data_IF_232806372194
#
_entry.id   IF_232806372194
#
_cell.length_a   1.000
_cell.length_b   1.000
_cell.length_c   1.000
_cell.angle_alpha   90.00
_cell.angle_beta   90.00
_cell.angle_gamma   90.00
#
_symmetry.space_group_name_H-M   'P 1'
#
loop_
_entity.id
_entity.type
_entity.pdbx_description
1 polymer ?
#
# COMPACT_ATOMS: atom_id res chain seq x y z
N UNK A 1 35.06 -8.94 37.22
CA UNK A 1 35.12 -7.41 36.16
C UNK A 1 34.43 -7.80 34.58
N UNK A 2 33.44 -7.31 34.84
CA UNK A 2 32.85 -8.12 33.62
C UNK A 2 33.22 -7.02 32.88
N UNK A 3 33.51 -6.41 31.37
CA UNK A 3 33.82 -5.76 30.26
C UNK A 3 31.84 -5.25 30.02
N UNK A 4 31.63 -4.18 29.49
CA UNK A 4 30.73 -3.54 28.76
C UNK A 4 30.58 -4.23 27.38
N UNK A 5 31.08 -5.13 27.05
CA UNK A 5 31.50 -5.67 26.22
C UNK A 5 30.48 -7.35 26.04
N UNK A 6 30.36 -7.40 27.04
CA UNK A 6 29.23 -8.89 27.52
C UNK A 6 27.94 -7.94 27.52
N UNK A 7 27.44 -7.11 28.87
CA UNK A 7 26.17 -6.40 29.05
C UNK A 7 25.34 -5.90 28.32
N UNK A 8 26.05 -4.93 27.26
CA UNK A 8 25.52 -4.38 26.20
C UNK A 8 24.43 -5.71 25.38
N UNK A 9 25.30 -6.16 24.73
CA UNK A 9 24.38 -7.25 23.40
C UNK A 9 23.58 -7.70 24.14
N UNK A 10 23.76 -8.66 25.59
CA UNK A 10 22.42 -9.16 26.36
C UNK A 10 21.46 -8.31 26.74
N UNK A 11 21.26 -6.80 27.20
CA UNK A 11 20.42 -6.18 26.90
C UNK A 11 19.76 -5.71 25.73
N UNK A 12 20.37 -5.76 24.55
CA UNK A 12 20.22 -5.18 23.55
C UNK A 12 19.27 -7.06 23.10
N UNK A 13 19.36 -7.74 23.58
CA UNK A 13 18.77 -9.10 23.28
C UNK A 13 17.35 -9.06 23.87
N UNK A 14 17.47 -9.50 25.21
CA UNK A 14 16.62 -9.28 26.21
C UNK A 14 15.46 -8.40 26.19
N UNK A 15 15.56 -6.84 25.29
CA UNK A 15 14.77 -6.00 24.93
C UNK A 15 13.89 -6.64 23.64
N UNK A 16 15.11 -7.64 22.79
CA UNK A 16 14.56 -7.55 21.02
C UNK A 16 13.58 -9.09 21.26
N UNK A 17 13.73 -9.40 22.31
CA UNK A 17 13.05 -10.72 22.60
C UNK A 17 11.35 -10.80 23.48
N UNK A 18 11.81 -9.37 24.22
CA UNK A 18 10.94 -9.33 25.40
C UNK A 18 9.32 -8.79 24.80
N UNK A 19 8.19 -9.28 25.22
CA UNK A 19 7.19 -8.78 24.18
C UNK A 19 6.49 -7.49 24.92
N UNK A 20 6.39 -7.35 25.81
CA UNK A 20 6.20 -6.10 27.38
C UNK A 20 7.38 -5.63 27.85
N UNK A 21 7.23 -4.70 28.61
CA UNK A 21 8.48 -4.14 29.78
C UNK A 21 8.34 -4.85 30.45
N UNK A 22 7.18 -5.53 31.43
CA UNK A 22 7.40 -6.68 32.58
C UNK A 22 8.01 -7.62 31.61
N UNK A 23 7.92 -8.26 30.98
CA UNK A 23 9.08 -9.15 29.96
C UNK A 23 10.04 -8.92 29.74
N UNK A 24 10.50 -7.97 29.24
CA UNK A 24 11.90 -7.44 28.99
C UNK A 24 12.77 -7.64 30.45
N UNK A 25 11.97 -6.74 31.61
CA UNK A 25 13.36 -7.00 32.56
C UNK A 25 12.75 -8.52 33.26
N UNK A 26 11.77 -9.33 32.95
CA UNK A 26 12.11 -10.59 33.86
C UNK A 26 13.03 -11.48 32.73
N UNK A 27 13.30 -11.33 31.48
CA UNK A 27 14.30 -11.79 30.90
C UNK A 27 15.40 -11.47 30.90
N UNK A 28 15.75 -10.12 31.01
CA UNK A 28 16.98 -9.76 31.70
C UNK A 28 17.51 -10.23 32.88
N UNK A 29 16.53 -10.25 33.78
CA UNK A 29 16.87 -10.96 35.46
C UNK A 29 17.32 -12.23 35.27
N UNK A 30 16.72 -12.84 34.06
CA UNK A 30 16.44 -14.13 33.86
C UNK A 30 17.98 -14.54 33.54
N UNK A 31 18.66 -13.81 32.34
CA UNK A 31 20.35 -13.87 32.41
C UNK A 31 21.19 -13.76 33.23
N UNK A 32 20.95 -13.42 33.88
CA UNK A 32 21.73 -13.23 35.23
C UNK A 32 23.08 -12.21 35.60
N UNK A 33 24.49 -12.47 36.05
CA UNK A 33 25.54 -11.84 35.96
C UNK A 33 25.06 -10.29 36.66
N UNK A 34 25.53 -8.85 36.35
CA UNK A 34 25.46 -7.69 35.94
C UNK A 34 24.04 -7.27 36.26
N UNK A 35 22.87 -8.14 36.86
CA UNK A 35 21.23 -8.02 36.48
C UNK A 35 21.09 -6.11 36.69
N UNK A 36 21.28 -5.47 37.55
CA UNK A 36 20.80 -3.77 37.86
C UNK A 36 21.33 -2.93 36.23
N UNK A 37 22.62 -3.56 36.03
CA UNK A 37 23.09 -2.63 35.12
C UNK A 37 22.52 -3.29 33.32
N UNK A 38 22.16 -4.71 33.46
CA UNK A 38 21.72 -5.19 32.49
C UNK A 38 19.98 -4.89 32.36
N UNK A 39 19.26 -4.67 33.20
CA UNK A 39 18.26 -4.12 33.65
C UNK A 39 17.48 -3.07 33.18
N UNK A 40 18.60 -2.13 33.87
CA UNK A 40 18.88 -0.70 33.59
C UNK A 40 18.95 0.10 32.23
N UNK A 41 19.70 -0.91 31.19
CA UNK A 41 19.84 -0.67 30.13
C UNK A 41 18.47 -1.14 29.02
N UNK A 42 17.98 -2.71 29.22
CA UNK A 42 17.39 -2.66 29.03
C UNK A 42 15.65 -2.65 29.29
N UNK A 43 15.82 -2.06 30.47
CA UNK A 43 14.32 -1.13 31.02
C UNK A 43 14.11 -0.27 30.24
N UNK A 44 15.46 0.57 30.32
CA UNK A 44 15.40 2.20 29.63
C UNK A 44 15.16 1.79 27.81
N UNK A 45 15.19 0.94 27.49
CA UNK A 45 14.76 0.84 25.56
C UNK A 45 13.35 0.23 25.51
N UNK A 46 12.94 -0.69 26.39
CA UNK A 46 11.81 -1.36 27.18
C UNK A 46 10.74 0.17 27.66
N UNK A 47 11.37 0.70 28.55
CA UNK A 47 10.44 2.66 28.42
C UNK A 47 9.83 3.30 27.25
N UNK A 48 10.71 3.31 26.66
CA UNK A 48 11.18 3.75 25.58
C UNK A 48 10.27 3.18 24.02
N UNK A 49 9.74 1.80 23.99
CA UNK A 49 8.94 1.19 23.19
C UNK A 49 7.87 0.62 23.72
N UNK A 50 7.45 0.37 25.24
CA UNK A 50 6.59 -0.05 25.58
C UNK A 50 5.87 0.81 26.61
N UNK A 51 6.29 1.51 26.80
CA UNK A 51 6.10 2.16 28.52
C UNK A 51 6.61 1.78 29.72
N UNK A 52 6.53 2.01 30.96
CA UNK A 52 6.13 1.54 32.17
C UNK A 52 4.83 1.42 32.77
N UNK A 53 4.70 0.46 33.20
CA UNK A 53 3.29 -0.27 33.78
C UNK A 53 3.20 0.63 34.79
N UNK A 54 1.64 1.44 35.05
CA UNK A 54 1.47 2.62 36.02
C UNK A 54 1.71 1.50 37.76
N UNK A 55 1.29 0.51 38.10
CA UNK A 55 1.92 0.01 38.88
C UNK A 55 2.98 -0.12 39.42
N UNK A 56 4.20 -1.21 38.42
CA UNK A 56 5.59 -0.66 38.68
C UNK A 56 5.92 0.49 38.98
N UNK A 57 5.82 1.58 38.13
CA UNK A 57 6.05 2.88 38.04
C UNK A 57 5.53 3.01 39.67
N UNK A 58 4.85 3.19 40.33
CA UNK A 58 4.03 3.65 41.62
C UNK A 58 4.69 2.59 42.92
N UNK A 59 5.00 1.36 42.89
CA UNK A 59 6.29 0.77 43.21
C UNK A 59 7.41 0.95 43.55
N UNK A 60 8.15 1.43 42.57
CA UNK A 60 9.85 2.22 42.35
C UNK A 60 9.54 3.67 42.61
N UNK A 61 8.88 4.37 42.53
CA UNK A 61 8.37 5.49 43.12
C UNK A 61 8.27 5.79 45.00
N UNK A 62 7.94 4.68 45.64
CA UNK A 62 8.19 4.41 46.73
C UNK A 62 8.92 4.24 47.57
N UNK A 63 10.38 3.46 46.35
CA UNK A 63 11.14 2.76 47.08
C UNK A 63 12.82 3.49 46.63
N UNK A 64 12.51 4.92 45.94
CA UNK A 64 13.17 6.02 45.73
C UNK A 64 13.03 7.30 46.78
N UNK A 65 14.16 7.62 47.21
CA UNK A 65 14.37 8.93 47.92
C UNK A 65 13.53 10.49 47.50
N UNK A 66 13.15 10.80 48.23
CA UNK A 66 12.24 12.32 47.33
C UNK A 66 12.97 13.06 46.64
N UNK A 67 14.56 13.15 46.66
CA UNK A 67 15.30 14.01 45.78
C UNK A 67 15.34 13.83 44.73
N UNK A 68 15.59 11.81 44.23
CA UNK A 68 15.11 11.76 43.17
C UNK A 68 14.19 11.67 42.64
N UNK A 69 12.97 11.30 43.70
CA UNK A 69 11.59 11.45 43.01
C UNK A 69 11.55 12.78 42.33
N UNK A 70 12.10 14.00 42.95
CA UNK A 70 11.49 15.49 42.28
C UNK A 70 13.02 15.33 40.97
N UNK A 71 13.50 14.80 40.97
CA UNK A 71 14.23 15.03 39.40
C UNK A 71 13.21 14.07 38.64
N UNK A 72 12.81 13.17 38.66
CA UNK A 72 11.96 12.41 37.87
C UNK A 72 10.53 13.28 37.40
N UNK A 73 10.29 13.80 38.17
CA UNK A 73 8.76 14.80 37.93
C UNK A 73 9.39 15.95 37.03
N UNK A 74 10.23 16.63 37.34
CA UNK A 74 10.66 17.73 36.53
C UNK A 74 11.50 17.01 34.91
N UNK A 75 11.98 16.04 35.27
CA UNK A 75 11.85 15.24 33.59
C UNK A 75 10.73 14.91 33.13
N UNK A 76 9.79 14.33 33.70
CA UNK A 76 8.46 13.92 33.26
C UNK A 76 7.68 15.01 32.81
N UNK A 77 7.77 16.65 33.33
CA UNK A 77 6.94 17.53 33.09
C UNK A 77 7.26 18.19 31.81
N UNK A 78 8.83 18.06 31.55
CA UNK A 78 9.64 18.24 30.43
C UNK A 78 9.82 17.38 29.19
N UNK A 79 9.56 15.98 29.88
CA UNK A 79 9.61 15.20 28.91
C UNK A 79 7.92 14.98 27.81
N UNK A 80 6.82 15.17 28.32
CA UNK A 80 5.51 14.61 28.04
C UNK A 80 4.92 15.72 27.18
N UNK A 81 5.95 17.05 26.84
CA UNK A 81 5.86 17.49 25.79
C UNK A 81 6.68 17.73 24.13
N UNK A 82 7.56 17.05 24.27
CA UNK A 82 8.75 16.46 23.50
C UNK A 82 8.54 15.06 22.52
N UNK A 83 7.94 13.65 23.14
CA UNK A 83 7.42 12.97 22.11
C UNK A 83 5.69 13.52 21.89
N UNK A 84 6.04 13.69 20.38
CA UNK A 84 4.53 13.69 20.02
C UNK A 84 3.75 12.79 20.38
N UNK A 85 2.48 12.59 20.79
CA UNK A 85 2.07 11.44 20.93
C UNK A 85 1.75 10.58 19.34
N UNK A 86 1.70 9.11 18.88
CA UNK A 86 1.73 9.06 18.10
C UNK A 86 0.40 9.29 17.40
N UNK A 87 0.50 10.12 16.23
CA UNK A 87 -0.41 10.91 15.71
C UNK A 87 -0.48 10.04 14.18
N UNK A 88 -1.68 9.21 13.67
CA UNK A 88 -1.93 8.65 12.47
C UNK A 88 -2.69 9.88 12.02
N UNK A 89 -2.17 10.31 10.56
CA UNK A 89 -2.44 11.24 10.00
C UNK A 89 -3.79 10.59 9.08
N UNK A 90 -3.48 9.35 9.00
CA UNK A 90 -4.80 8.77 8.16
C UNK A 90 -5.89 8.72 9.04
N UNK A 91 -6.14 8.83 10.67
CA UNK A 91 -7.30 9.53 11.19
C UNK A 91 -7.55 11.04 10.65
N UNK A 92 -7.30 11.34 10.39
CA UNK A 92 -7.28 13.03 10.23
C UNK A 92 -8.77 13.25 9.66
N UNK A 93 -9.50 14.04 10.30
CA UNK A 93 -10.98 14.23 8.99
C UNK A 93 -11.95 13.28 9.35
N UNK A 94 -11.44 12.15 10.55
CA UNK A 94 -12.89 11.38 10.14
C UNK A 94 -13.86 12.29 11.61
N UNK A 95 -13.36 13.18 12.22
CA UNK A 95 -14.62 14.04 12.78
C UNK A 95 -15.69 14.16 11.50
N UNK A 96 -15.30 14.64 10.65
CA UNK A 96 -16.81 14.27 9.45
C UNK A 96 -18.07 13.17 9.99
N UNK A 97 -17.12 11.81 9.79
CA UNK A 97 -18.28 10.71 10.08
C UNK A 97 -19.24 11.13 11.49
N UNK A 98 -18.25 11.48 12.58
CA UNK A 98 -18.18 11.89 14.14
C UNK A 98 -19.68 12.95 13.67
N UNK A 99 -19.15 14.03 13.39
CA UNK A 99 -19.95 15.23 13.23
C UNK A 99 -21.48 14.54 12.72
N UNK A 100 -21.55 13.46 11.03
CA UNK A 100 -22.49 13.36 10.98
C UNK A 100 -23.45 12.22 11.86
N UNK A 101 -23.08 11.14 12.72
CA UNK A 101 -23.47 10.27 12.99
C UNK A 101 -24.06 11.10 14.48
N UNK A 102 -23.87 12.04 14.93
CA UNK A 102 -24.10 13.42 15.57
C UNK A 102 -25.51 13.86 15.06
N UNK A 103 -25.61 14.42 14.07
CA UNK A 103 -26.44 14.94 13.35
C UNK A 103 -28.20 13.84 13.04
N UNK A 104 -27.22 12.51 12.88
CA UNK A 104 -28.49 11.51 12.55
C UNK A 104 -29.13 11.11 13.81
N UNK A 105 -28.32 11.53 15.26
CA UNK A 105 -29.00 10.65 16.31
C UNK A 105 -29.79 11.87 16.91
N UNK A 106 -29.37 13.27 16.43
CA UNK A 106 -30.00 14.33 16.54
C UNK A 106 -31.56 14.30 15.71
N UNK A 107 -31.69 14.06 14.63
CA UNK A 107 -32.54 13.95 13.42
C UNK A 107 -32.82 12.83 12.68
N UNK A 108 -33.67 11.53 13.30
CA UNK A 108 -33.42 10.45 12.77
C UNK A 108 -33.91 10.14 11.52
N UNK A 109 -33.86 11.10 10.59
CA UNK A 109 -34.66 11.33 8.87
C UNK A 109 -33.44 9.96 8.13
N UNK A 110 -34.03 9.76 7.29
CA UNK A 110 -33.38 9.39 5.98
C UNK A 110 -32.39 10.03 5.36
N UNK A 111 -32.56 11.13 5.65
CA UNK A 111 -31.68 12.39 5.13
C UNK A 111 -30.09 12.26 5.82
N UNK A 112 -30.66 12.31 6.94
CA UNK A 112 -29.17 12.80 8.11
C UNK A 112 -28.56 11.15 8.01
N UNK A 113 -29.57 9.65 7.63
CA UNK A 113 -28.90 8.60 7.65
C UNK A 113 -28.03 8.78 6.18
N UNK A 114 -28.72 9.49 5.28
CA UNK A 114 -27.41 9.15 4.34
C UNK A 114 -26.26 10.26 4.10
N UNK A 115 -26.28 11.14 5.08
CA UNK A 115 -25.33 12.15 5.23
C UNK A 115 -24.44 11.22 6.15
N UNK A 116 -24.56 10.26 7.06
CA UNK A 116 -23.82 9.26 7.78
C UNK A 116 -22.87 8.44 6.70
N UNK A 117 -23.41 8.00 5.49
CA UNK A 117 -22.99 7.24 4.70
C UNK A 117 -21.77 7.42 3.30
N UNK A 118 -22.22 9.16 3.39
CA UNK A 118 -21.73 10.26 2.67
C UNK A 118 -20.11 10.64 3.46
N UNK A 119 -20.37 10.98 4.51
CA UNK A 119 -19.82 11.27 5.50
C UNK A 119 -18.36 9.86 5.36
N UNK A 120 -19.11 8.58 5.40
CA UNK A 120 -17.79 7.77 5.45
C UNK A 120 -17.63 7.52 4.15
N UNK A 121 -18.24 7.48 3.09
CA UNK A 121 -18.01 8.10 1.32
C UNK A 121 -17.09 8.91 1.37
N UNK A 122 -16.98 9.98 1.63
CA UNK A 122 -15.98 11.54 0.99
C UNK A 122 -14.76 10.94 2.21
N UNK A 123 -14.81 10.27 3.78
CA UNK A 123 -13.66 9.38 3.93
C UNK A 123 -12.79 8.63 3.40
N UNK A 124 -13.46 7.50 3.11
CA UNK A 124 -13.09 6.84 1.97
C UNK A 124 -12.45 7.21 0.90
N UNK A 125 -12.88 7.98 0.23
CA UNK A 125 -12.34 8.85 -0.83
C UNK A 125 -10.84 9.67 -0.46
N UNK A 126 -10.85 9.84 0.85
CA UNK A 126 -9.44 10.48 1.04
C UNK A 126 -8.70 10.01 1.87
N UNK A 127 -8.45 8.19 1.32
CA UNK A 127 -7.65 7.48 2.03
C UNK A 127 -7.56 7.65 3.48
N UNK A 128 -8.70 7.62 4.00
CA UNK A 128 -8.52 7.51 5.81
C UNK A 128 -9.03 6.33 6.30
N UNK A 129 -8.58 6.43 7.37
CA UNK A 129 -8.31 4.97 7.68
C UNK A 129 -9.40 4.72 8.71
N UNK A 130 -10.09 3.49 9.17
CA UNK A 130 -10.16 3.40 10.69
C UNK A 130 -9.14 2.35 11.55
N UNK A 131 -9.24 2.99 12.78
CA UNK A 131 -8.70 1.76 13.62
C UNK A 131 -9.33 0.41 14.16
N UNK A 132 -9.23 -0.47 14.00
CA UNK A 132 -9.46 -1.75 13.91
C UNK A 132 -9.17 -2.63 14.69
N UNK A 133 -9.77 -3.19 15.84
CA UNK A 133 -9.50 -4.15 16.74
C UNK A 133 -9.55 -5.54 16.16
N UNK A 134 -7.90 -6.31 16.77
CA UNK A 134 -7.24 -7.26 16.23
C UNK A 134 -7.19 -8.31 17.34
N UNK A 135 -7.15 -9.73 16.99
CA UNK A 135 -6.32 -10.78 17.43
C UNK A 135 -5.16 -10.90 16.68
N UNK A 136 -4.52 -11.23 17.52
CA UNK A 136 -2.92 -10.94 16.90
C UNK A 136 -3.26 -12.99 17.01
N UNK A 137 -2.68 -13.42 16.35
CA UNK A 137 -1.99 -15.56 16.24
C UNK A 137 -0.81 -15.37 17.08
N UNK A 138 -1.21 -16.21 18.39
CA UNK A 138 0.51 -16.12 19.13
C UNK A 138 0.98 -17.56 18.57
N UNK A 139 1.08 -18.14 17.51
CA UNK A 139 1.49 -19.26 16.57
C UNK A 139 1.65 -18.42 15.18
N UNK A 140 1.53 -17.28 14.89
CA UNK A 140 2.11 -17.11 13.39
C UNK A 140 2.01 -15.92 13.35
N UNK A 141 3.07 -14.97 13.55
CA UNK A 141 3.32 -13.22 13.75
C UNK A 141 2.63 -12.67 12.87
N UNK A 142 2.26 -12.97 11.48
CA UNK A 142 1.59 -12.67 10.44
C UNK A 142 0.28 -12.28 10.03
N UNK A 143 -0.69 -13.66 11.15
CA UNK A 143 -1.87 -13.70 10.99
C UNK A 143 -2.41 -12.50 11.94
N UNK A 144 -3.39 -12.30 11.45
CA UNK A 144 -4.34 -11.05 12.83
C UNK A 144 -5.86 -11.11 12.18
N UNK A 145 -6.88 -11.81 12.89
CA UNK A 145 -8.12 -12.05 12.83
C UNK A 145 -8.81 -10.99 13.40
N UNK A 146 -9.57 -10.00 12.96
CA UNK A 146 -10.56 -9.31 13.50
C UNK A 146 -11.64 -9.32 14.26
N UNK A 147 -11.76 -8.67 15.47
CA UNK A 147 -12.01 -8.84 16.96
C UNK A 147 -13.85 -8.44 15.96
N UNK A 148 -14.20 -10.08 16.95
CA UNK A 148 -16.10 -9.72 16.68
C UNK A 148 -16.93 -9.35 18.13
N UNK A 149 -17.85 -8.47 18.08
CA UNK A 149 -18.84 -8.37 19.03
C UNK A 149 -19.97 -9.03 19.21
N UNK A 150 -20.25 -9.84 19.61
CA UNK A 150 -21.97 -10.42 19.51
C UNK A 150 -22.85 -9.35 20.77
N UNK A 151 -23.47 -8.83 19.82
CA UNK A 151 -24.76 -8.41 20.33
C UNK A 151 -26.08 -9.17 21.26
N UNK A 152 -26.73 -8.65 21.86
CA UNK A 152 -27.80 -9.56 22.72
C UNK A 152 -28.41 -10.19 21.32
N UNK A 153 -29.03 -9.56 20.23
CA UNK A 153 -30.22 -10.71 19.23
C UNK A 153 -28.98 -11.63 18.77
N UNK A 154 -27.92 -12.43 19.11
CA UNK A 154 -26.56 -12.98 19.53
C UNK A 154 -26.27 -12.74 17.67
N UNK A 155 -26.34 -11.40 17.34
CA UNK A 155 -25.64 -11.31 15.80
C UNK A 155 -24.21 -10.92 16.01
N UNK A 156 -23.18 -11.40 14.92
CA UNK A 156 -21.82 -11.03 15.25
C UNK A 156 -21.49 -9.63 14.44
N UNK A 157 -20.85 -8.76 14.99
CA UNK A 157 -20.64 -7.43 14.59
C UNK A 157 -19.04 -6.96 14.25
N UNK A 158 -18.46 -6.54 13.48
CA UNK A 158 -16.91 -6.28 13.13
C UNK A 158 -17.09 -4.62 14.07
N UNK A 159 -16.02 -4.35 14.95
CA UNK A 159 -15.58 -2.72 15.57
C UNK A 159 -14.67 -2.11 15.32
N UNK A 160 -15.03 -0.79 14.32
CA UNK A 160 -14.00 0.04 14.00
C UNK A 160 -13.89 1.82 15.01
N UNK A 161 -13.10 2.23 15.26
CA UNK A 161 -13.05 3.15 15.99
C UNK A 161 -12.88 4.37 14.58
N UNK A 162 -13.15 5.48 14.35
CA UNK A 162 -12.93 6.84 13.62
C UNK A 162 -11.61 7.38 14.20
N UNK A 163 -11.31 7.52 15.56
CA UNK A 163 -9.99 8.27 16.22
C UNK A 163 -9.65 7.67 17.04
N UNK A 164 -8.74 8.13 17.61
CA UNK A 164 -8.01 7.35 18.97
C UNK A 164 -8.08 7.43 19.78
N UNK A 165 -9.09 9.11 20.07
CA UNK A 165 -9.79 9.19 21.41
C UNK A 165 -11.31 8.36 21.97
N UNK A 166 -11.68 8.06 20.49
CA UNK A 166 -12.76 7.31 20.32
C UNK A 166 -12.20 5.86 20.77
N UNK A 167 -11.38 5.26 20.52
CA UNK A 167 -10.63 3.72 21.07
C UNK A 167 -10.26 3.95 22.22
N UNK A 168 -9.59 4.81 22.58
CA UNK A 168 -9.11 4.99 24.39
C UNK A 168 -10.15 5.17 25.32
N UNK A 169 -11.55 5.18 25.00
CA UNK A 169 -12.43 5.25 25.86
C UNK A 169 -13.06 3.28 26.46
N UNK A 170 -12.20 2.84 25.35
CA UNK A 170 -12.43 1.34 25.54
C UNK A 170 -11.00 0.92 26.73
N UNK A 171 -11.13 -0.84 26.25
CA UNK A 171 -9.89 -1.10 27.46
C UNK A 171 -9.14 -1.68 26.38
N UNK A 172 -7.76 -1.31 26.49
CA UNK A 172 -6.51 -1.79 25.90
C UNK A 172 -6.65 -2.94 25.14
N UNK A 173 -6.84 -3.19 23.56
CA UNK A 173 -6.17 -4.39 23.12
C UNK A 173 -5.91 -4.07 21.40
N UNK A 174 -5.05 -4.88 20.86
CA UNK A 174 -4.18 -4.88 19.97
C UNK A 174 -4.99 -4.19 19.26
N UNK A 175 -4.51 -3.01 18.04
CA UNK A 175 -5.50 -2.31 17.20
C UNK A 175 -4.20 -2.67 15.51
N UNK A 176 -5.37 -2.54 14.69
CA UNK A 176 -4.84 -2.08 13.16
C UNK A 176 -5.18 -0.43 12.83
N UNK A 177 -4.49 0.18 12.14
CA UNK A 177 -5.41 1.14 11.23
C UNK A 177 -4.99 0.88 9.93
N UNK A 178 -6.59 0.94 9.04
CA UNK A 178 -6.39 0.34 8.02
C UNK A 178 -7.62 1.32 7.23
N UNK A 179 -7.29 1.11 5.87
CA UNK A 179 -8.06 1.88 4.60
C UNK A 179 -9.74 1.85 5.14
N UNK A 180 -10.41 2.62 5.25
CA UNK A 180 -11.64 2.50 5.06
C UNK A 180 -12.57 1.67 4.24
N UNK A 181 -11.84 1.67 2.69
CA UNK A 181 -12.35 0.61 2.02
C UNK A 181 -12.05 -0.95 1.83
N UNK A 182 -10.85 -1.09 1.85
CA UNK A 182 -10.10 -2.40 2.57
C UNK A 182 -11.18 -2.88 4.04
N UNK A 183 -11.22 -2.14 4.71
CA UNK A 183 -12.52 -2.42 5.74
C UNK A 183 -14.03 -2.65 5.63
N UNK A 184 -14.05 -1.68 4.74
CA UNK A 184 -15.79 -2.09 3.94
C UNK A 184 -16.03 -3.46 3.11
N UNK A 185 -14.87 -3.17 2.43
CA UNK A 185 -14.66 -4.37 1.48
C UNK A 185 -14.78 -6.13 2.56
N UNK A 186 -13.64 -5.98 2.94
CA UNK A 186 -14.01 -7.63 4.31
C UNK A 186 -14.61 -8.00 4.75
N UNK A 187 -15.45 -6.35 5.66
CA UNK A 187 -17.00 -7.13 5.89
C UNK A 187 -17.71 -8.01 5.22
N UNK A 188 -18.11 -7.41 4.12
CA UNK A 188 -18.62 -8.08 3.25
C UNK A 188 -18.26 -9.84 2.69
N UNK A 189 -16.77 -9.85 2.87
CA UNK A 189 -16.37 -11.25 2.62
C UNK A 189 -16.82 -12.00 3.97
N UNK A 190 -17.16 -11.62 5.16
CA UNK A 190 -16.96 -12.00 6.28
C UNK A 190 -18.69 -12.66 6.87
N UNK A 191 -18.40 -13.39 8.32
CA UNK A 191 -20.40 -14.27 8.47
C UNK A 191 -20.67 -12.64 9.27
N UNK A 192 -20.00 -11.33 9.71
CA UNK A 192 -19.94 -10.53 10.25
C UNK A 192 -21.44 -9.85 9.91
N UNK A 193 -22.42 -9.28 10.45
CA UNK A 193 -23.82 -8.60 10.17
C UNK A 193 -23.38 -7.12 9.73
N UNK A 194 -22.51 -6.79 9.78
CA UNK A 194 -21.54 -4.67 9.73
C UNK A 194 -20.69 -4.63 11.15
N UNK A 195 -20.37 -3.45 10.96
CA UNK A 195 -19.60 -2.73 11.44
C UNK A 195 -20.51 -2.02 12.95
N UNK A 196 -19.85 -2.21 13.74
CA UNK A 196 -20.05 -1.11 15.15
C UNK A 196 -18.96 0.14 14.96
N UNK A 197 -19.51 1.17 14.46
CA UNK A 197 -18.65 2.64 14.29
C UNK A 197 -18.66 2.76 16.19
N UNK A 198 -17.70 3.49 16.68
CA UNK A 198 -17.51 3.83 17.99
C UNK A 198 -18.31 3.08 18.84
N UNK A 199 -18.51 2.21 19.42
CA UNK A 199 -19.02 1.45 20.57
C UNK A 199 -18.95 2.33 21.80
N UNK A 200 -17.92 2.91 21.99
CA UNK A 200 -17.65 3.12 23.88
C UNK A 200 -18.00 5.16 23.80
N UNK A 201 -18.59 5.34 22.26
CA UNK A 201 -19.27 6.68 22.36
C UNK A 201 -20.16 7.08 22.02
N UNK A 202 -20.41 7.58 20.80
CA UNK A 202 -21.76 7.74 19.95
C UNK A 202 -21.71 6.63 19.07
N UNK A 203 -22.12 5.63 19.16
CA UNK A 203 -21.63 4.06 18.52
C UNK A 203 -22.97 4.35 17.45
N UNK A 204 -22.40 4.28 15.84
CA UNK A 204 -23.32 3.93 14.76
C UNK A 204 -23.45 2.40 14.17
N UNK A 205 -24.34 1.84 14.09
CA UNK A 205 -24.65 0.43 13.57
C UNK A 205 -24.71 0.52 11.94
N UNK A 206 -23.41 0.46 11.20
CA UNK A 206 -23.02 0.06 9.67
C UNK A 206 -24.13 -1.03 9.36
N UNK A 207 -24.69 -1.52 8.84
CA UNK A 207 -24.96 -2.95 8.52
C UNK A 207 -24.38 -2.98 7.13
N UNK A 208 -24.67 -4.24 6.48
CA UNK A 208 -23.36 -4.44 5.11
C UNK A 208 -24.85 -4.14 4.11
N UNK A 209 -25.97 -3.97 4.23
CA UNK A 209 -26.98 -3.20 3.35
C UNK A 209 -26.65 -1.91 3.20
N UNK A 210 -25.95 -1.04 4.47
CA UNK A 210 -25.69 0.33 4.61
C UNK A 210 -24.04 0.10 3.54
N UNK A 211 -23.04 -1.06 3.91
CA UNK A 211 -21.80 -0.67 2.95
C UNK A 211 -21.95 -0.69 1.64
N UNK A 212 -23.24 -1.76 1.13
CA UNK A 212 -23.37 -1.49 -0.16
C UNK A 212 -24.32 -0.57 -1.12
N UNK A 213 -24.94 0.29 0.22
CA UNK A 213 -25.03 1.45 -0.44
C UNK A 213 -23.73 2.65 -0.76
N UNK A 214 -23.36 2.72 0.08
CA UNK A 214 -22.13 3.82 -0.36
C UNK A 214 -21.64 3.34 -1.56
N UNK A 215 -21.46 1.76 -2.13
CA UNK A 215 -20.82 1.30 -3.11
C UNK A 215 -21.67 1.91 -4.34
N UNK A 216 -23.19 1.48 -4.08
CA UNK A 216 -23.79 2.12 -5.35
C UNK A 216 -24.12 3.33 -5.60
N UNK A 217 -23.48 4.68 -4.47
CA UNK A 217 -23.51 5.69 -4.65
C UNK A 217 -22.28 6.41 -6.37
N UNK A 218 -21.23 5.13 -6.27
CA UNK A 218 -20.47 5.54 -7.07
C UNK A 218 -20.85 4.79 -8.28
N UNK A 219 -22.04 4.42 -8.60
CA UNK A 219 -22.73 4.10 -9.77
C UNK A 219 -22.60 2.90 -9.87
N UNK A 220 -21.66 1.85 -9.40
CA UNK A 220 -21.26 0.41 -9.33
C UNK A 220 -20.34 0.43 -10.23
N UNK A 221 -19.58 1.06 -9.70
CA UNK A 221 -18.13 0.66 -10.42
C UNK A 221 -16.68 0.68 -9.25
N UNK A 222 -15.82 0.08 -9.71
CA UNK A 222 -15.04 -0.71 -8.56
C UNK A 222 -13.99 0.93 -8.26
N UNK A 223 -13.88 1.15 -6.62
CA UNK A 223 -13.77 2.05 -6.52
C UNK A 223 -12.11 1.95 -5.99
N UNK A 224 -11.69 0.60 -5.84
CA UNK A 224 -10.09 0.49 -5.53
C UNK A 224 -9.73 -0.91 -5.90
N UNK A 225 -8.25 -0.71 -6.61
CA UNK A 225 -7.45 -1.95 -7.54
C UNK A 225 -7.66 -2.89 -6.14
N UNK A 226 -7.44 -4.22 -7.33
CA UNK A 226 -8.21 -5.45 -6.81
C UNK A 226 -7.03 -5.84 -5.71
N UNK A 227 -7.47 -7.06 -4.51
CA UNK A 227 -6.59 -6.82 -3.70
C UNK A 227 -6.42 -8.47 -3.71
N UNK A 228 -6.85 -9.00 -4.99
CA UNK A 228 -6.24 -10.54 -5.14
C UNK A 228 -4.93 -10.73 -5.80
N UNK A 229 -4.80 -12.17 -5.00
CA UNK A 229 -3.58 -12.72 -5.13
C UNK A 229 -2.60 -12.26 -6.59
N UNK A 230 -1.85 -11.81 -7.06
CA UNK A 230 -1.45 -11.74 -8.40
C UNK A 230 -0.67 -12.94 -8.85
N UNK A 231 -1.31 -13.60 -10.07
CA UNK A 231 -0.85 -14.85 -10.67
C UNK A 231 -0.27 -14.50 -11.70
N UNK A 232 0.47 -15.15 -12.68
CA UNK A 232 1.04 -15.45 -13.83
C UNK A 232 -0.13 -15.16 -15.25
N UNK A 233 -1.05 -16.38 -14.74
CA UNK A 233 -2.22 -15.92 -15.97
C UNK A 233 -2.85 -14.58 -15.79
N UNK A 234 -3.28 -13.91 -14.78
CA UNK A 234 -3.95 -12.87 -14.28
C UNK A 234 -3.27 -11.64 -15.19
N UNK A 235 -1.69 -11.78 -15.56
CA UNK A 235 -0.86 -10.76 -15.64
C UNK A 235 -0.23 -10.70 -17.27
N UNK A 236 -1.08 -11.91 -17.92
CA UNK A 236 -0.62 -12.66 -19.29
C UNK A 236 -1.09 -11.72 -20.37
N UNK A 237 -2.16 -11.15 -20.23
CA UNK A 237 -3.33 -10.46 -21.62
C UNK A 237 -2.95 -8.73 -21.36
N UNK A 238 -2.21 -8.72 -19.84
CA UNK A 238 -2.17 -7.02 -19.79
C UNK A 238 -3.61 -6.38 -18.96
N UNK A 239 -4.80 -7.10 -19.35
CA UNK A 239 -6.09 -6.83 -19.07
C UNK A 239 -6.34 -6.23 -17.29
N UNK A 240 -5.63 -7.23 -16.65
CA UNK A 240 -5.81 -7.02 -15.72
C UNK A 240 -4.86 -5.24 -14.90
N UNK A 241 -4.12 -4.83 -15.73
CA UNK A 241 -2.84 -3.59 -15.77
C UNK A 241 -3.60 -2.79 -16.13
N UNK A 242 -4.74 -2.85 -17.20
CA UNK A 242 -5.39 -2.00 -17.67
C UNK A 242 -6.50 -1.50 -16.94
N UNK A 243 -7.28 -2.50 -16.09
CA UNK A 243 -8.26 -2.42 -15.45
C UNK A 243 -8.05 -1.67 -14.31
N UNK A 244 -6.87 -1.93 -13.69
CA UNK A 244 -6.23 -1.61 -12.56
C UNK A 244 -5.70 0.11 -12.86
N UNK A 245 -5.26 0.85 -14.08
CA UNK A 245 -5.15 1.93 -14.60
C UNK A 245 -6.48 2.73 -14.62
N UNK A 246 -7.53 1.83 -15.15
CA UNK A 246 -8.61 2.68 -15.22
C UNK A 246 -9.22 3.38 -14.10
N UNK A 247 -9.33 2.13 -12.82
CA UNK A 247 -9.55 2.39 -11.54
C UNK A 247 -8.83 3.52 -10.91
N UNK A 248 -7.29 3.64 -11.34
CA UNK A 248 -6.53 4.98 -10.47
C UNK A 248 -6.69 6.52 -11.21
N UNK A 249 -7.10 6.22 -12.93
CA UNK A 249 -7.58 7.57 -13.59
C UNK A 249 -9.05 7.92 -12.95
N UNK A 250 -9.78 7.29 -12.51
CA UNK A 250 -11.21 7.51 -11.90
C UNK A 250 -11.22 7.81 -10.24
N UNK A 251 -10.10 7.43 -9.32
CA UNK A 251 -9.99 7.13 -7.97
C UNK A 251 -8.87 7.16 -7.85
N UNK A 252 -7.72 8.61 -7.75
CA UNK A 252 -6.15 8.36 -7.74
C UNK A 252 -5.75 8.82 -6.62
N UNK A 253 -6.17 7.70 -5.26
CA UNK A 253 -5.79 7.53 -4.30
C UNK A 253 -4.48 7.06 -4.10
N UNK A 254 -3.58 7.12 -2.69
CA UNK A 254 -2.35 6.44 -2.48
C UNK A 254 -2.72 4.89 -2.38
N UNK A 255 -3.63 4.49 -1.52
CA UNK A 255 -3.78 2.95 -2.18
C UNK A 255 -4.30 2.68 -3.07
N UNK A 256 -4.69 3.31 -4.20
CA UNK A 256 -4.45 2.27 -5.93
C UNK A 256 -3.48 2.88 -6.30
N UNK A 257 -2.97 4.12 -6.17
CA UNK A 257 -1.20 4.08 -6.83
C UNK A 257 -0.53 2.67 -6.32
N UNK A 258 -0.44 2.38 -4.68
CA UNK A 258 0.64 1.58 -4.30
C UNK A 258 0.14 0.09 -4.99
N UNK A 259 -1.02 -0.18 -5.24
CA UNK A 259 -1.98 -1.40 -5.51
C UNK A 259 -1.40 -2.01 -7.15
N UNK A 260 -1.33 -0.43 -7.48
CA UNK A 260 -0.94 -0.71 -9.53
C UNK A 260 0.65 -0.97 -9.13
N UNK A 261 0.94 0.28 -8.56
CA UNK A 261 2.81 0.13 -8.47
C UNK A 261 2.75 -1.71 -8.17
N UNK A 262 2.36 -2.31 -7.22
CA UNK A 262 2.08 -4.15 -7.08
C UNK A 262 2.30 -4.92 -8.32
N UNK A 263 1.20 -4.12 -9.19
CA UNK A 263 0.81 -5.00 -10.29
C UNK A 263 1.58 -4.49 -11.29
N UNK A 264 1.95 -3.52 -11.60
CA UNK A 264 3.16 -2.77 -12.62
C UNK A 264 4.26 -3.52 -12.57
N UNK A 265 5.08 -3.94 -11.06
CA UNK A 265 6.22 -4.29 -10.81
C UNK A 265 6.46 -5.71 -11.94
N UNK A 266 5.63 -6.61 -11.45
CA UNK A 266 5.27 -7.80 -12.17
C UNK A 266 4.72 -8.07 -13.48
N UNK A 267 4.02 -6.86 -13.98
CA UNK A 267 3.80 -7.04 -15.66
C UNK A 267 4.31 -7.22 -16.56
N UNK A 268 3.97 -7.50 -17.77
CA UNK A 268 4.76 -7.56 -19.12
C UNK A 268 4.00 -6.67 -19.90
N UNK A 269 4.85 -5.70 -20.04
CA UNK A 269 4.72 -4.77 -21.17
C UNK A 269 4.65 -4.46 -22.77
N UNK A 270 4.08 -3.77 -23.82
CA UNK A 270 4.91 -4.09 -24.98
C UNK A 270 5.01 -2.38 -25.47
N UNK A 271 6.08 -2.36 -26.39
CA UNK A 271 7.27 -1.60 -26.06
C UNK A 271 7.60 -0.87 -27.80
N UNK A 272 6.53 0.09 -28.34
CA UNK A 272 7.02 0.46 -29.91
C UNK A 272 8.48 0.29 -30.07
N UNK A 273 8.76 -0.18 -31.04
CA UNK A 273 10.59 -0.12 -31.40
C UNK A 273 10.53 0.11 -33.04
N UNK A 274 11.89 0.98 -33.31
CA UNK A 274 12.38 1.03 -35.04
C UNK A 274 13.20 -0.23 -35.08
N UNK A 275 13.13 -1.27 -35.51
CA UNK A 275 14.24 -2.20 -35.81
C UNK A 275 14.99 -1.71 -37.06
N UNK A 276 16.53 -1.57 -36.30
CA UNK A 276 17.75 -1.14 -37.45
C UNK A 276 18.00 -2.47 -37.93
N UNK A 277 18.51 -2.53 -39.23
CA UNK A 277 19.08 -4.01 -39.80
C UNK A 277 20.62 -3.54 -39.57
N UNK A 278 21.41 -4.43 -40.14
CA UNK A 278 22.87 -4.65 -40.50
C UNK A 278 22.87 -3.93 -42.04
N UNK A 279 23.96 -3.56 -42.18
CA UNK A 279 24.44 -2.76 -43.96
C UNK A 279 23.77 -4.20 -44.55
N UNK A 280 24.44 -5.41 -44.07
CA UNK A 280 24.51 -6.76 -45.20
C UNK A 280 22.88 -6.67 -44.76
N UNK A 281 22.29 -7.26 -44.03
CA UNK A 281 21.35 -7.47 -43.73
C UNK A 281 19.76 -6.30 -44.98
N UNK A 282 20.39 -5.23 -44.51
CA UNK A 282 19.29 -4.11 -45.69
C UNK A 282 19.44 -4.30 -47.21
N UNK A 283 20.75 -4.63 -47.37
CA UNK A 283 20.98 -5.28 -48.86
C UNK A 283 20.51 -6.02 -49.31
N UNK A 284 20.26 -7.23 -48.30
CA UNK A 284 20.01 -8.04 -49.12
C UNK A 284 18.00 -8.13 -48.75
N UNK A 285 17.38 -7.41 -47.88
CA UNK A 285 16.25 -6.96 -47.84
C UNK A 285 16.06 -5.85 -49.23
N UNK A 286 16.76 -4.91 -49.38
CA UNK A 286 16.84 -3.89 -50.34
C UNK A 286 16.55 -4.03 -51.91
N UNK A 287 17.45 -5.94 -51.95
CA UNK A 287 17.39 -6.44 -52.92
C UNK A 287 16.52 -7.44 -53.68
N UNK A 288 15.71 -8.03 -52.10
CA UNK A 288 14.04 -8.64 -52.52
C UNK A 288 13.75 -7.90 -52.73
N UNK A 289 13.29 -6.81 -52.40
CA UNK A 289 12.25 -5.39 -52.99
C UNK A 289 12.38 -5.16 -53.99
N UNK A 290 13.91 -4.49 -54.92
CA UNK A 290 13.99 -4.30 -56.21
C UNK A 290 13.59 -5.79 -57.02
N UNK A 291 14.02 -6.88 -56.76
CA UNK A 291 13.91 -7.69 -57.71
C UNK A 291 12.30 -8.17 -57.53
N UNK A 292 10.80 -8.20 -56.62
CA UNK A 292 9.68 -7.87 -56.43
C UNK A 292 9.40 -6.86 -57.74
N UNK A 293 9.95 -5.65 -57.28
CA UNK A 293 9.45 -4.40 -58.13
C UNK A 293 9.63 -4.74 -59.69
N UNK A 294 11.04 -5.03 -60.00
CA UNK A 294 10.69 -5.60 -61.81
C UNK A 294 10.44 -6.12 -62.36
N UNK A 295 10.15 -6.79 -61.29
CA UNK A 295 8.79 -8.65 -61.76
C UNK A 295 7.92 -7.97 -61.97
N UNK A 296 7.24 -6.76 -61.00
CA UNK A 296 6.06 -6.21 -60.73
C UNK A 296 5.39 -6.75 -60.18
N UNK A 297 5.69 -7.79 -59.14
CA UNK A 297 5.13 -8.57 -58.32
C UNK A 297 5.58 -8.22 -56.43
N UNK A 298 5.02 -7.37 -56.16
CA UNK A 298 4.84 -6.53 -54.84
C UNK A 298 4.32 -7.03 -54.01
N UNK A 299 3.25 -7.98 -54.32
CA UNK A 299 1.87 -9.07 -53.85
C UNK A 299 3.01 -9.99 -52.93
N UNK A 300 3.86 -10.42 -53.28
CA UNK A 300 4.98 -11.66 -53.09
C UNK A 300 5.33 -10.85 -51.51
N UNK A 301 5.96 -9.85 -51.63
CA UNK A 301 6.62 -9.12 -50.07
C UNK A 301 5.24 -9.13 -49.08
N UNK A 302 4.14 -9.45 -49.14
CA UNK A 302 3.27 -9.10 -47.70
C UNK A 302 3.07 -10.56 -47.65
N UNK A 303 3.11 -10.71 -46.16
CA UNK A 303 3.57 -11.76 -45.00
C UNK A 303 4.63 -12.91 -45.71
N UNK A 304 5.57 -12.16 -45.93
CA UNK A 304 6.50 -12.74 -45.82
C UNK A 304 7.80 -12.69 -45.18
N UNK A 305 8.26 -13.79 -44.65
CA UNK A 305 9.37 -13.84 -43.72
C UNK A 305 10.71 -13.97 -43.89
N UNK A 306 11.75 -13.01 -43.37
CA UNK A 306 12.47 -12.58 -43.46
C UNK A 306 13.73 -13.01 -41.96
N UNK A 307 15.00 -13.69 -42.21
CA UNK A 307 15.56 -13.63 -41.37
C UNK A 307 16.92 -13.29 -41.46
N UNK A 308 17.19 -12.29 -40.45
CA UNK A 308 18.55 -11.51 -40.21
C UNK A 308 19.66 -12.61 -40.11
N UNK A 309 20.79 -12.08 -40.55
CA UNK A 309 22.29 -12.75 -40.27
C UNK A 309 23.10 -12.44 -39.45
N UNK A 310 22.63 -10.95 -38.96
CA UNK A 310 23.20 -10.46 -37.91
C UNK A 310 22.38 -10.10 -36.66
N UNK A 311 22.53 -8.89 -35.77
CA UNK A 311 21.71 -8.71 -34.70
C UNK A 311 20.89 -7.31 -35.00
N UNK A 312 19.26 -8.24 -35.08
CA UNK A 312 18.97 -6.56 -35.48
C UNK A 312 18.91 -5.61 -33.92
N UNK A 313 19.32 -4.06 -34.01
CA UNK A 313 18.78 -3.15 -32.72
C UNK A 313 17.44 -2.88 -32.63
N UNK A 314 16.78 -3.28 -31.73
CA UNK A 314 15.63 -2.63 -31.29
C UNK A 314 15.84 -0.80 -30.51
N UNK A 315 14.95 -0.08 -31.14
CA UNK A 315 15.44 0.93 -30.19
C UNK A 315 13.93 1.75 -30.33
N UNK A 316 13.76 1.94 -29.13
CA UNK A 316 12.11 2.36 -28.41
C UNK A 316 11.93 3.50 -29.16
N UNK A 317 10.62 4.04 -29.34
CA UNK A 317 10.23 5.67 -29.81
C UNK A 317 10.04 5.86 -27.99
N UNK A 318 10.33 7.15 -28.62
CA UNK A 318 10.06 8.48 -27.44
C UNK A 318 8.96 9.51 -27.78
N UNK A 319 7.92 9.51 -26.98
CA UNK A 319 6.82 10.45 -27.12
C UNK A 319 7.54 11.94 -26.47
N UNK A 320 7.13 12.75 -27.27
CA UNK A 320 7.45 14.40 -26.66
C UNK A 320 5.89 14.86 -26.30
N UNK A 321 5.66 15.90 -25.45
CA UNK A 321 4.42 16.20 -24.60
C UNK A 321 5.39 17.97 -24.25
N UNK A 322 5.08 18.81 -24.60
CA UNK A 322 5.77 19.80 -24.33
C UNK A 322 7.10 19.91 -24.53
N UNK A 323 7.78 20.09 -23.69
CA UNK A 323 8.95 20.21 -23.36
C UNK A 323 9.51 18.95 -22.53
N UNK A 324 8.33 17.88 -22.35
CA UNK A 324 8.85 16.69 -21.43
C UNK A 324 9.08 15.40 -22.06
N UNK A 325 9.89 14.28 -22.10
CA UNK A 325 9.84 13.32 -23.16
C UNK A 325 9.48 12.16 -22.10
N UNK A 326 8.14 11.16 -22.52
CA UNK A 326 7.73 10.09 -22.33
C UNK A 326 8.51 8.77 -22.53
N UNK A 327 8.53 7.68 -21.86
CA UNK A 327 8.99 6.44 -22.46
C UNK A 327 7.19 5.72 -23.29
N UNK A 328 7.00 5.51 -23.78
CA UNK A 328 6.02 5.12 -24.26
C UNK A 328 5.67 3.50 -23.88
N UNK A 329 4.85 2.56 -22.85
CA UNK A 329 4.24 1.04 -23.08
C UNK A 329 3.06 1.17 -23.23
N UNK A 330 2.52 -0.13 -23.32
CA UNK A 330 1.26 -0.41 -23.94
C UNK A 330 0.70 -1.60 -22.86
N UNK A 331 -0.30 -1.94 -22.16
CA UNK A 331 -0.36 -3.00 -21.66
C UNK A 331 -0.93 -4.12 -22.75
N UNK A 332 -1.18 -3.90 -24.10
CA UNK A 332 -1.39 -4.75 -25.09
C UNK A 332 -1.09 -4.64 -26.55
N UNK A 333 -0.93 -4.81 -27.17
CA UNK A 333 -0.71 -4.70 -28.86
C UNK A 333 -2.04 -4.23 -29.31
N UNK A 334 -3.01 -4.24 -29.23
CA UNK A 334 -4.06 -3.21 -29.59
C UNK A 334 -4.26 -2.13 -29.09
N UNK A 335 -3.68 -1.90 -27.67
CA UNK A 335 -3.77 -0.25 -27.03
C UNK A 335 -2.84 0.47 -27.88
N UNK A 336 -2.04 0.09 -28.99
CA UNK A 336 -1.37 0.67 -29.29
C UNK A 336 -1.92 1.74 -30.59
N UNK A 337 -2.82 1.24 -30.92
CA UNK A 337 -4.19 1.49 -32.06
C UNK A 337 -3.42 1.97 -33.35
N UNK A 338 -3.36 2.81 -34.32
CA UNK A 338 -3.29 3.19 -35.35
C UNK A 338 -1.33 3.60 -35.16
N UNK A 339 -1.14 4.33 -34.31
CA UNK A 339 0.18 4.42 -33.62
C UNK A 339 1.53 3.29 -33.57
N UNK A 340 0.53 1.99 -33.34
CA UNK A 340 1.46 0.80 -32.81
C UNK A 340 1.62 0.15 -34.98
N UNK A 341 0.78 0.49 -35.75
CA UNK A 341 1.16 -0.29 -36.98
C UNK A 341 2.75 0.41 -37.83
N UNK A 342 3.02 1.18 -37.39
CA UNK A 342 4.50 1.71 -38.02
C UNK A 342 5.72 0.74 -37.16
N UNK A 343 5.20 0.30 -36.23
CA UNK A 343 6.41 -0.05 -35.08
C UNK A 343 6.45 -1.38 -34.83
N UNK A 344 8.20 -1.79 -35.39
CA UNK A 344 7.63 -3.45 -34.43
C UNK A 344 7.66 -3.31 -32.79
N UNK A 345 6.87 -4.04 -32.95
CA UNK A 345 6.44 -4.79 -30.93
C UNK A 345 7.06 -5.56 -30.09
N UNK A 346 7.44 -4.99 -30.02
CA UNK A 346 8.36 -6.12 -28.38
C UNK A 346 7.80 -6.17 -27.06
N UNK A 347 7.77 -7.05 -26.19
CA UNK A 347 7.52 -7.22 -25.02
C UNK A 347 8.26 -7.53 -23.87
N UNK A 348 8.23 -6.95 -22.72
CA UNK A 348 9.51 -6.73 -22.06
C UNK A 348 8.61 -6.59 -20.86
N UNK A 349 9.68 -7.21 -19.20
CA UNK A 349 8.98 -7.08 -18.52
C UNK A 349 8.99 -5.91 -17.76
N UNK A 350 8.21 -5.06 -16.71
CA UNK A 350 8.18 -3.46 -16.76
C UNK A 350 9.28 -3.34 -16.60
N UNK A 351 10.00 -3.95 -15.64
CA UNK A 351 11.33 -3.46 -14.67
C UNK A 351 12.59 -3.44 -15.80
N UNK A 352 12.20 -4.00 -16.79
CA UNK A 352 13.28 -3.72 -18.33
C UNK A 352 12.81 -2.77 -18.78
N UNK A 353 11.71 -2.54 -19.33
CA UNK A 353 10.91 -1.51 -19.41
C UNK A 353 11.33 -0.14 -18.92
N UNK A 354 11.19 -0.17 -17.35
CA UNK A 354 12.17 1.19 -16.85
C UNK A 354 13.37 1.07 -16.71
N UNK A 355 14.60 0.11 -17.06
CA UNK A 355 15.37 0.85 -17.29
C UNK A 355 15.51 0.93 -18.63
N UNK A 356 14.87 0.21 -19.83
CA UNK A 356 15.02 1.24 -21.25
C UNK A 356 14.85 2.52 -20.87
N UNK A 357 14.28 3.15 -20.43
CA UNK A 357 13.51 3.91 -20.15
C UNK A 357 14.60 5.39 -19.50
N UNK A 358 15.41 5.02 -18.44
CA UNK A 358 16.14 5.73 -17.37
C UNK A 358 17.27 5.50 -18.01
N UNK A 359 17.68 4.75 -18.84
CA UNK A 359 18.91 4.97 -19.69
C UNK A 359 19.17 5.34 -20.87
N UNK A 360 17.68 6.22 -21.74
CA UNK A 360 17.31 6.63 -22.97
C UNK A 360 18.16 7.99 -22.95
N UNK A 361 18.78 8.31 -24.03
CA UNK A 361 19.83 9.14 -24.32
C UNK A 361 18.77 10.56 -24.38
N UNK A 362 17.57 10.77 -24.40
CA UNK A 362 16.30 11.74 -24.19
C UNK A 362 16.11 12.51 -22.94
N UNK A 363 16.34 11.57 -21.60
CA UNK A 363 15.99 11.66 -20.09
C UNK A 363 14.80 12.27 -20.22
N UNK A 364 13.99 10.91 -20.16
CA UNK A 364 12.74 10.67 -19.88
C UNK A 364 12.10 11.33 -18.95
N UNK A 365 11.15 11.93 -18.72
CA UNK A 365 10.12 12.05 -17.23
C UNK A 365 10.09 10.94 -16.38
N UNK A 366 9.48 10.01 -17.23
CA UNK A 366 8.51 8.49 -16.92
C UNK A 366 8.54 8.23 -18.18
N UNK A 367 7.64 6.43 -17.23
CA UNK A 367 6.84 5.99 -18.60
C UNK A 367 5.23 6.55 -18.41
N UNK A 368 4.91 6.85 -19.68
CA UNK A 368 3.31 6.85 -20.74
C UNK A 368 3.22 5.25 -20.48
N UNK A 369 2.28 4.67 -20.17
CA UNK A 369 1.01 3.18 -20.28
C UNK A 369 -0.27 4.13 -21.16
N UNK A 370 -0.13 3.55 -22.48
CA UNK A 370 -1.55 3.24 -23.05
C UNK A 370 -1.71 4.91 -23.89
N UNK A 371 -0.77 5.68 -24.14
CA UNK A 371 -0.40 6.94 -24.32
C UNK A 371 -1.50 7.35 -25.32
N UNK A 372 -2.40 6.54 -26.22
CA UNK A 372 -3.10 6.59 -27.13
C UNK A 372 -4.67 6.44 -26.83
N UNK A 373 -4.87 6.04 -25.93
CA UNK A 373 -6.47 5.64 -24.82
C UNK A 373 -5.89 5.83 -23.54
N UNK A 374 -6.42 4.96 -22.56
CA UNK A 374 -6.68 5.31 -21.37
C UNK A 374 -5.45 5.66 -20.67
N UNK A 375 -5.08 6.76 -20.95
CA UNK A 375 -3.53 6.65 -20.54
C UNK A 375 -3.27 7.15 -19.22
N UNK A 376 -1.64 6.66 -18.95
CA UNK A 376 -1.59 7.23 -17.44
C UNK A 376 0.03 6.83 -17.23
N UNK A 377 0.60 8.10 -16.32
CA UNK A 377 2.10 8.23 -16.56
C UNK A 377 2.48 8.26 -15.07
N UNK A 378 3.70 7.25 -15.26
CA UNK A 378 4.82 7.11 -14.18
C UNK A 378 5.87 7.96 -14.23
N UNK A 379 5.89 8.76 -13.10
CA UNK A 379 6.70 9.48 -12.93
C UNK A 379 8.39 8.36 -12.56
N UNK A 380 10.11 9.15 -13.36
CA UNK A 380 11.10 8.64 -13.05
C UNK A 380 10.89 8.45 -11.76
N UNK A 381 10.59 9.16 -10.57
CA UNK A 381 11.12 9.22 -8.94
C UNK A 381 10.12 8.12 -8.39
N UNK A 382 9.08 7.00 -8.59
CA UNK A 382 8.39 6.44 -8.95
C UNK A 382 9.18 5.01 -8.95
N UNK A 383 10.46 4.99 -9.61
CA UNK A 383 10.96 3.93 -11.02
C UNK A 383 11.64 3.22 -9.49
N UNK A 384 12.71 3.45 -8.63
CA UNK A 384 12.96 3.01 -7.16
C UNK A 384 12.19 1.77 -6.92
N UNK A 385 11.06 3.04 -6.60
CA UNK A 385 9.98 2.62 -5.04
C UNK A 385 9.77 1.03 -5.60
N UNK A 386 9.30 1.01 -7.25
CA UNK A 386 8.46 -0.02 -7.42
C UNK A 386 9.56 -1.37 -7.91
N UNK A 387 11.20 -0.84 -8.21
CA UNK A 387 12.15 -2.07 -8.25
C UNK A 387 12.20 -2.47 -6.69
N UNK A 388 12.24 -1.45 -6.09
CA UNK A 388 12.21 -1.90 -4.26
C UNK A 388 11.12 -2.97 -4.18
N UNK A 389 9.97 -3.03 -4.29
CA UNK A 389 8.96 -3.88 -3.80
C UNK A 389 9.41 -5.32 -3.99
N UNK A 390 8.72 -5.93 -2.67
CA UNK A 390 8.59 -7.91 -3.40
C UNK A 390 7.62 -8.01 -4.35
N UNK A 391 8.35 -9.10 -4.93
CA UNK A 391 7.18 -10.18 -6.31
C UNK A 391 5.43 -10.31 -5.43
N UNK A 392 4.91 -9.65 -6.07
CA UNK A 392 3.42 -9.94 -5.56
C UNK A 392 2.81 -11.54 -6.25
N UNK A 393 3.37 -11.98 -7.16
CA UNK A 393 3.02 -13.22 -7.78
C UNK A 393 3.08 -14.28 -7.04
N UNK A 394 1.90 -14.90 -6.73
CA UNK A 394 2.58 -16.48 -5.99
C UNK A 394 3.33 -17.33 -6.35
#
# INVERSE_FOLDING_TARGET
METCQETVPEAITAFLEGQDFEDVIRTAVSLGGDCDTLTCIAGSMAEALFGVPDEIAAECRKRLPDDINAVLDRFNELRIPAIPPFHDEFLDGNTLIEQAIADYYADDSKEKLLAVLEAIRQCMHADRHFIILVIVNEEDDNTVAFRTLQTNDGKLWHVVFTSQEEYEKGKNSAVISHFIDSTLQSCLKTEATGYIINPWGQSFMLTKELIQMIYEADGGVEYTVFDEPITEELLEDGSFLKKAIEICNRNRTKLNLIKLARILRDSYVWIPCNAILSDEDYEIWSKAVLDAADNGDMGSLIGREFTSHDNIRMVPDILQNDDNFFFPVFTSDEEMGEYGEHFSKIQHHFLEAMNLARNNEKNVCGIVVNAFSESFVIPIELFDIIADMDSSIE
#
